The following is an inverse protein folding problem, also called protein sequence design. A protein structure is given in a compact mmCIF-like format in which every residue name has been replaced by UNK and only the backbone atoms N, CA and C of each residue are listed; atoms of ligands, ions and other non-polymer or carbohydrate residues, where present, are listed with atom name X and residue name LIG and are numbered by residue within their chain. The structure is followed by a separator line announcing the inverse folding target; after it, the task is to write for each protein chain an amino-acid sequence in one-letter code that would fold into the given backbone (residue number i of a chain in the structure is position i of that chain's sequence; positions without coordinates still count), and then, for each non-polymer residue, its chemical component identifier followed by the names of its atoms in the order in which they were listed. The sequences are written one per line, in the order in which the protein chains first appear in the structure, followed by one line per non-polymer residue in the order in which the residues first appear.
data_IF_662278004372
#
_entry.id   IF_662278004372
#
_cell.length_a   1.000
_cell.length_b   1.000
_cell.length_c   1.000
_cell.angle_alpha   90.00
_cell.angle_beta   90.00
_cell.angle_gamma   90.00
#
_symmetry.space_group_name_H-M   'P 1'
#
loop_
_entity.id
_entity.type
_entity.pdbx_description
1 polymer ?
#
# COMPACT_ATOMS: atom_id res chain seq x y z
N UNK A 1 2.43 -2.31 16.46
CA UNK A 1 1.10 -2.51 15.03
C UNK A 1 1.34 -4.14 15.75
N UNK A 2 0.47 -4.51 14.43
CA UNK A 2 0.69 -6.41 14.12
C UNK A 2 0.79 -5.57 12.53
N UNK A 3 1.74 -6.93 12.61
CA UNK A 3 2.19 -7.52 11.67
C UNK A 3 1.33 -8.75 11.05
N UNK A 4 1.11 -8.64 9.62
CA UNK A 4 0.13 -9.42 8.96
C UNK A 4 0.94 -9.99 7.39
N UNK A 5 1.81 -10.90 7.74
CA UNK A 5 2.15 -10.96 6.43
C UNK A 5 1.28 -11.79 5.47
N UNK A 6 1.55 -11.77 4.19
CA UNK A 6 0.57 -12.13 3.19
C UNK A 6 1.32 -12.75 1.87
N UNK A 7 0.96 -13.41 1.36
CA UNK A 7 1.88 -14.13 0.12
C UNK A 7 1.51 -13.45 -1.19
N UNK A 8 2.79 -12.75 -1.88
CA UNK A 8 2.28 -12.11 -2.96
C UNK A 8 2.01 -12.81 -4.10
N UNK A 9 0.97 -12.55 -4.83
CA UNK A 9 0.34 -12.63 -5.81
C UNK A 9 1.26 -12.91 -6.84
N UNK A 10 2.87 -13.05 -7.18
CA UNK A 10 3.64 -13.11 -8.06
C UNK A 10 4.57 -13.87 -7.84
N UNK A 11 5.10 -13.54 -6.83
CA UNK A 11 6.40 -14.20 -6.21
C UNK A 11 6.26 -15.51 -5.56
N UNK A 12 4.65 -15.85 -4.83
CA UNK A 12 4.20 -16.47 -4.19
C UNK A 12 5.02 -16.19 -2.70
N UNK A 13 6.00 -16.90 -1.76
CA UNK A 13 6.38 -17.69 -0.45
C UNK A 13 8.00 -17.25 -0.76
N UNK A 14 8.13 -16.56 -2.11
CA UNK A 14 9.76 -16.75 -2.75
C UNK A 14 9.87 -17.52 -3.94
N UNK A 15 9.30 -18.64 -3.66
CA UNK A 15 9.50 -20.26 -4.66
C UNK A 15 10.13 -19.71 -6.21
N UNK A 16 9.35 -18.12 -6.58
CA UNK A 16 9.31 -17.27 -7.68
C UNK A 16 10.06 -16.28 -8.01
N UNK A 17 11.25 -16.03 -6.80
CA UNK A 17 11.62 -14.94 -6.92
C UNK A 17 12.74 -14.91 -7.65
N UNK A 18 13.42 -15.72 -8.25
CA UNK A 18 14.61 -16.05 -9.29
C UNK A 18 14.19 -15.80 -10.41
N UNK A 19 12.63 -15.95 -11.12
CA UNK A 19 12.24 -15.59 -12.36
C UNK A 19 11.85 -14.37 -12.54
N UNK A 20 12.67 -13.17 -13.79
CA UNK A 20 12.22 -12.06 -14.27
C UNK A 20 10.89 -11.74 -14.34
N UNK A 21 10.28 -12.44 -14.56
CA UNK A 21 8.65 -12.34 -15.14
C UNK A 21 7.99 -12.22 -14.33
N UNK A 22 8.13 -13.11 -12.75
CA UNK A 22 7.14 -13.16 -11.59
C UNK A 22 7.59 -11.79 -10.67
N UNK A 23 9.03 -11.31 -10.83
CA UNK A 23 9.41 -10.38 -10.16
C UNK A 23 8.38 -8.90 -11.08
N UNK A 24 8.70 -8.90 -12.08
CA UNK A 24 7.85 -7.71 -12.78
C UNK A 24 6.58 -8.01 -13.27
N UNK A 25 5.66 -9.09 -12.55
CA UNK A 25 4.54 -8.99 -12.35
C UNK A 25 3.94 -8.38 -11.24
N UNK A 26 3.07 -6.90 -11.56
CA UNK A 26 2.56 -6.04 -10.41
C UNK A 26 1.36 -6.79 -9.72
N UNK A 27 1.74 -6.50 -8.46
CA UNK A 27 0.64 -6.80 -7.36
C UNK A 27 -0.69 -6.23 -7.96
N UNK A 28 -1.84 -6.94 -7.69
CA UNK A 28 -2.88 -6.59 -8.51
C UNK A 28 -3.76 -5.16 -7.83
N UNK A 29 -3.25 -4.98 -6.19
CA UNK A 29 -3.69 -3.90 -5.37
C UNK A 29 -3.06 -2.50 -5.75
N UNK A 30 -1.79 -2.70 -5.04
CA UNK A 30 -0.72 -1.80 -5.03
C UNK A 30 -0.18 -1.58 -6.59
N UNK A 31 0.12 -2.21 -7.81
CA UNK A 31 0.82 -2.23 -8.77
C UNK A 31 2.23 -2.40 -8.35
N UNK A 32 2.71 -2.47 -7.13
CA UNK A 32 4.42 -2.55 -7.04
C UNK A 32 4.87 -4.05 -7.44
N UNK A 33 6.22 -3.89 -7.68
CA UNK A 33 7.21 -5.35 -8.02
C UNK A 33 8.34 -4.95 -7.66
N UNK A 34 9.33 -6.12 -7.69
CA UNK A 34 10.29 -5.63 -7.45
C UNK A 34 10.60 -5.15 -6.04
N UNK A 35 10.45 -5.12 -5.10
CA UNK A 35 10.63 -4.70 -3.47
C UNK A 35 9.28 -5.34 -2.39
N UNK A 36 9.83 -5.01 -1.68
CA UNK A 36 8.96 -5.19 -0.24
C UNK A 36 8.01 -3.68 -0.02
N UNK A 37 7.13 -3.71 0.30
CA UNK A 37 6.61 -2.86 0.73
C UNK A 37 5.37 -2.54 1.97
N UNK A 38 5.20 -1.79 2.68
CA UNK A 38 4.36 -2.02 3.97
C UNK A 38 2.83 -1.15 3.50
N UNK A 39 1.81 -1.86 3.63
CA UNK A 39 0.63 -1.22 3.47
C UNK A 39 0.19 -1.05 5.15
N UNK A 40 0.01 0.72 4.97
CA UNK A 40 -0.39 0.93 6.44
C UNK A 40 -1.23 1.69 6.09
N UNK A 41 -2.80 2.29 7.08
CA UNK A 41 -3.87 2.69 7.38
C UNK A 41 -3.62 3.93 6.83
N UNK A 42 -4.50 4.54 5.46
CA UNK A 42 -3.91 5.95 5.55
C UNK A 42 -4.26 6.89 6.24
N UNK A 43 -4.65 7.00 7.27
CA UNK A 43 -5.13 7.67 8.62
C UNK A 43 -3.94 8.07 9.07
N UNK A 44 -3.75 6.58 9.50
CA UNK A 44 -2.37 6.65 10.49
C UNK A 44 -1.18 6.98 10.18
N UNK A 45 -1.21 6.55 8.68
CA UNK A 45 0.24 7.20 7.64
C UNK A 45 -0.03 8.50 7.54
N UNK A 46 -0.69 9.32 7.89
CA UNK A 46 -0.81 10.76 7.85
C UNK A 46 -0.68 11.05 9.24
N UNK A 47 -0.99 10.86 10.14
CA UNK A 47 -0.84 11.22 11.64
C UNK A 47 0.82 11.00 11.86
N UNK A 48 1.17 9.74 11.33
CA UNK A 48 2.64 9.57 11.33
C UNK A 48 3.76 10.41 10.38
N UNK A 49 2.90 11.63 9.78
CA UNK A 49 3.76 12.15 8.87
C UNK A 49 4.14 10.77 7.99
N UNK A 50 3.98 9.51 7.39
CA UNK A 50 4.10 9.06 6.52
C UNK A 50 3.67 8.85 5.05
N UNK A 51 4.59 8.90 4.57
CA UNK A 51 3.97 9.25 2.65
C UNK A 51 4.74 8.10 1.68
N UNK A 52 4.18 7.19 0.98
CA UNK A 52 4.05 6.78 -0.30
C UNK A 52 6.03 6.63 -0.34
N UNK A 53 6.40 5.77 -0.16
CA UNK A 53 8.31 5.48 -0.75
C UNK A 53 9.23 5.51 0.20
N UNK A 54 8.40 6.43 1.62
CA UNK A 54 9.04 6.60 2.91
C UNK A 54 9.86 5.11 3.21
N UNK A 55 11.14 5.17 3.67
CA UNK A 55 11.81 3.93 4.03
C UNK A 55 11.16 3.63 5.28
N UNK A 56 10.81 2.68 6.01
CA UNK A 56 9.99 2.49 7.03
C UNK A 56 11.13 1.39 7.43
N UNK A 57 11.83 1.47 8.88
CA UNK A 57 12.11 0.80 9.75
C UNK A 57 11.11 -0.51 10.48
N UNK A 58 11.36 -1.59 10.20
CA UNK A 58 9.68 -2.32 10.66
C UNK A 58 10.52 -3.12 12.46
N UNK A 59 10.69 -3.10 13.28
CA UNK A 59 11.28 -3.78 14.45
C UNK A 59 10.41 -4.85 15.26
N UNK A 60 10.76 -6.25 15.33
CA UNK A 60 10.45 -6.81 16.48
C UNK A 60 10.93 -7.42 17.62
N UNK A 61 10.64 -8.11 18.36
CA UNK A 61 11.68 -9.19 19.44
C UNK A 61 12.96 -9.42 18.34
N UNK A 62 12.74 -10.06 17.66
CA UNK A 62 13.79 -10.90 16.60
C UNK A 62 14.28 -9.94 15.60
N UNK A 63 14.56 -8.95 15.95
CA UNK A 63 15.29 -8.49 14.64
C UNK A 63 14.47 -6.94 14.04
N UNK A 64 14.63 -6.32 13.14
CA UNK A 64 14.35 -5.21 12.15
C UNK A 64 14.52 -5.75 10.67
N UNK A 65 13.66 -5.30 9.94
CA UNK A 65 14.01 -4.82 8.71
C UNK A 65 13.04 -3.78 7.93
N UNK A 66 14.23 -3.18 6.51
CA UNK A 66 13.34 -1.84 5.76
C UNK A 66 12.44 -2.17 5.07
N UNK A 67 11.17 -1.74 4.88
CA UNK A 67 10.57 -1.58 3.69
C UNK A 67 9.63 -0.56 3.15
N UNK A 68 9.21 -0.04 2.28
CA UNK A 68 8.63 1.12 1.54
C UNK A 68 7.39 1.36 2.30
N UNK A 69 7.35 2.31 2.39
CA UNK A 69 5.87 2.77 2.85
C UNK A 69 5.04 2.75 1.65
N UNK A 70 3.36 2.13 2.03
CA UNK A 70 2.51 2.12 1.11
C UNK A 70 1.30 2.69 1.64
N UNK A 71 0.72 3.60 2.07
CA UNK A 71 -0.51 4.28 2.92
C UNK A 71 -1.73 3.67 1.77
N UNK A 72 -2.66 2.93 2.42
CA UNK A 72 -3.79 1.74 1.91
C UNK A 72 -4.69 2.24 2.53
N UNK A 73 -6.05 1.99 1.93
CA UNK A 73 -7.30 2.67 3.32
C UNK A 73 -8.13 1.86 3.20
N UNK A 74 -7.66 0.77 3.06
CA UNK A 74 -8.32 -0.72 3.46
C UNK A 74 -7.59 -1.48 4.63
N UNK A 75 -6.73 -0.89 4.82
CA UNK A 75 -5.98 -1.79 6.07
C UNK A 75 -6.46 -1.13 7.20
N UNK A 76 -6.93 -2.03 8.38
CA UNK A 76 -7.05 -1.26 9.75
C UNK A 76 -6.08 -1.08 10.82
N UNK A 77 -6.58 -0.33 11.10
CA UNK A 77 -5.89 0.78 12.21
C UNK A 77 -5.41 -0.02 13.26
N UNK A 78 -3.74 0.08 13.56
CA UNK A 78 -2.88 -0.64 14.34
C UNK A 78 -2.23 -1.89 13.65
N UNK A 79 -2.93 -2.35 12.25
CA UNK A 79 -2.50 -3.40 12.02
C UNK A 79 -1.39 -3.05 10.34
N UNK A 80 -0.44 -3.76 9.92
CA UNK A 80 0.58 -3.28 8.85
C UNK A 80 0.34 -4.46 8.23
N UNK A 81 0.11 -4.61 6.93
CA UNK A 81 0.43 -5.87 6.07
C UNK A 81 1.71 -5.50 5.22
N UNK A 82 2.03 -6.70 5.10
CA UNK A 82 3.73 -6.93 4.45
C UNK A 82 3.48 -7.92 3.84
N UNK A 83 3.90 -8.22 2.44
CA UNK A 83 4.39 -9.29 1.37
C UNK A 83 5.51 -10.27 1.73
N UNK A 84 5.13 -11.14 1.38
CA UNK A 84 6.33 -12.00 2.61
C UNK A 84 7.14 -12.65 0.42
N UNK A 85 8.45 -12.97 0.71
CA UNK A 85 8.84 -13.66 -0.67
C UNK A 85 9.86 -13.23 -0.98
N UNK A 86 10.38 -11.72 -0.67
CA UNK A 86 11.42 -11.27 -0.92
C UNK A 86 12.58 -11.01 0.06
N UNK A 87 13.62 -10.56 0.18
CA UNK A 87 14.74 -10.56 0.72
C UNK A 87 15.84 -11.77 0.67
N UNK A 88 15.78 -12.44 -0.79
CA UNK A 88 16.54 -13.61 -0.77
C UNK A 88 17.78 -13.15 -0.49
N UNK A 89 18.80 -13.90 -0.05
CA UNK A 89 20.01 -13.96 0.09
C UNK A 89 21.22 -14.59 -1.05
N UNK A 90 20.72 -15.83 -1.39
CA UNK A 90 20.94 -16.51 -2.82
C UNK A 90 20.25 -17.31 -3.79
N UNK A 91 19.35 -16.59 -4.21
CA UNK A 91 18.43 -16.40 -5.41
C UNK A 91 18.88 -16.21 -6.42
N UNK A 92 20.10 -15.65 -7.22
CA UNK A 92 20.89 -15.17 -8.11
C UNK A 92 20.34 -13.92 -8.72
N UNK A 93 20.23 -13.14 -9.54
CA UNK A 93 20.69 -12.01 -9.76
C UNK A 93 19.06 -10.81 -9.59
N UNK A 94 18.59 -11.73 -9.94
CA UNK A 94 16.62 -11.67 -9.71
C UNK A 94 16.43 -11.44 -8.60
N UNK A 95 16.36 -12.44 -7.49
CA UNK A 95 16.20 -12.05 -6.21
C UNK A 95 17.05 -11.43 -5.31
N UNK A 96 18.16 -11.38 -5.59
CA UNK A 96 19.67 -11.34 -4.55
C UNK A 96 18.97 -9.88 -4.39
N UNK A 97 19.08 -9.25 -3.14
CA UNK A 97 19.11 -7.62 -2.87
C UNK A 97 18.17 -6.78 -3.63
N UNK A 98 17.17 -7.47 -3.32
CA UNK A 98 15.46 -7.16 -3.25
C UNK A 98 14.82 -7.44 -2.66
N UNK A 99 14.53 -6.25 -2.03
CA UNK A 99 13.74 -6.20 -0.75
C UNK A 99 13.71 -6.60 0.39
N UNK A 100 12.96 -7.27 1.51
CA UNK A 100 13.33 -7.73 2.97
C UNK A 100 13.00 -8.86 3.17
N UNK A 101 13.34 -9.80 4.07
CA UNK A 101 12.46 -11.05 4.65
C UNK A 101 11.72 -10.84 5.52
N UNK A 102 10.55 -10.28 5.33
CA UNK A 102 9.40 -10.65 6.33
C UNK A 102 9.63 -11.94 7.52
N UNK A 103 9.69 -12.74 6.73
CA UNK A 103 9.86 -13.99 7.82
C UNK A 103 10.65 -14.49 9.16
N UNK A 104 12.19 -12.96 9.08
CA UNK A 104 13.09 -13.09 9.90
C UNK A 104 12.50 -12.53 10.67
N UNK A 105 11.18 -11.69 10.92
CA UNK A 105 11.40 -10.46 12.20
C UNK A 105 10.09 -11.40 12.84
N UNK A 106 9.16 -12.60 12.21
CA UNK A 106 8.59 -13.16 12.52
C UNK A 106 8.29 -13.90 14.11
N UNK A 107 7.47 -13.59 15.13
CA UNK A 107 7.43 -14.21 16.46
C UNK A 107 7.18 -16.09 16.24
N UNK A 108 7.87 -16.23 17.01
CA UNK A 108 7.70 -18.33 17.03
C UNK A 108 6.66 -18.61 17.84
N UNK A 109 5.55 -17.76 17.77
CA UNK A 109 4.06 -18.19 18.36
C UNK A 109 3.08 -19.29 17.58
N UNK A 110 2.53 -20.01 18.41
CA UNK A 110 1.64 -20.98 18.17
C UNK A 110 0.70 -20.93 18.81
N UNK A 111 -0.42 -20.89 18.25
CA UNK A 111 -2.08 -21.53 18.69
C UNK A 111 -2.05 -22.97 19.51
N UNK A 112 -2.42 -22.30 20.65
CA UNK A 112 -2.30 -23.24 21.86
C UNK A 112 -3.00 -24.62 21.83
N UNK A 113 -4.33 -24.34 20.97
CA UNK A 113 -5.12 -25.44 20.28
C UNK A 113 -4.75 -26.26 19.00
N UNK A 114 -4.62 -25.47 18.69
CA UNK A 114 -4.15 -26.29 17.10
C UNK A 114 -2.90 -26.19 16.60
N UNK A 115 -1.82 -26.13 17.30
CA UNK A 115 -0.04 -25.67 17.24
C UNK A 115 0.26 -25.08 16.41
N UNK A 116 -0.98 -24.65 15.47
CA UNK A 116 -0.51 -23.59 14.25
C UNK A 116 0.30 -22.52 14.44
N UNK A 117 1.06 -21.89 13.21
CA UNK A 117 1.40 -20.99 13.77
C UNK A 117 0.78 -19.71 13.51
N UNK A 118 0.92 -18.62 14.59
CA UNK A 118 -0.04 -17.71 15.06
C UNK A 118 0.96 -16.55 13.76
N UNK A 119 0.45 -16.70 12.54
CA UNK A 119 1.01 -15.84 11.35
C UNK A 119 0.91 -14.21 11.62
N UNK A 120 -0.26 -13.22 12.43
CA UNK A 120 -0.30 -12.15 12.40
C UNK A 120 -0.45 -12.05 13.87
N UNK A 121 0.26 -12.48 14.76
CA UNK A 121 0.46 -12.47 16.45
C UNK A 121 1.59 -11.08 16.66
N UNK A 122 2.78 -11.31 15.83
CA UNK A 122 3.76 -10.10 15.88
C UNK A 122 3.40 -9.08 16.23
N UNK A 123 3.82 -8.52 17.46
CA UNK A 123 4.21 -7.13 17.46
C UNK A 123 5.16 -6.40 16.76
N UNK A 124 4.74 -4.98 16.37
CA UNK A 124 5.91 -4.35 15.53
C UNK A 124 5.85 -2.99 16.02
N UNK A 125 7.37 -2.30 15.70
CA UNK A 125 7.26 -0.78 16.09
C UNK A 125 7.46 -0.60 14.68
N UNK A 126 7.21 0.71 13.99
CA UNK A 126 7.36 1.26 12.53
C UNK A 126 7.68 2.27 12.77
N UNK A 127 8.84 2.54 12.22
CA UNK A 127 9.45 4.19 12.35
C UNK A 127 10.05 4.14 10.94
N UNK A 128 10.21 5.67 10.95
CA UNK A 128 11.13 6.49 9.56
C UNK A 128 12.42 6.73 9.85
N UNK A 129 13.32 5.98 9.15
CA UNK A 129 14.42 6.09 8.44
C UNK A 129 15.05 7.31 8.31
N UNK A 130 13.94 8.11 8.01
CA UNK A 130 14.41 9.57 6.99
C UNK A 130 14.55 9.48 5.72
N UNK A 131 15.04 8.32 5.19
CA UNK A 131 15.02 8.07 3.81
C UNK A 131 14.06 7.53 2.92
N UNK A 132 13.37 8.59 1.90
CA UNK A 132 12.95 7.77 0.62
C UNK A 132 13.08 7.20 -0.84
N UNK A 133 12.91 6.54 -1.16
CA UNK A 133 12.93 5.72 -2.37
C UNK A 133 11.44 5.16 -2.90
N UNK A 134 11.41 6.08 -4.41
CA UNK A 134 10.08 5.63 -5.25
C UNK A 134 9.30 3.60 -4.70
N UNK A 135 8.14 3.62 -4.68
CA UNK A 135 7.91 2.08 -4.70
C UNK A 135 7.87 1.77 -6.39
N UNK A 136 8.55 0.94 -6.67
CA UNK A 136 8.31 -0.07 -8.23
C UNK A 136 7.49 0.08 -8.61
N UNK A 137 6.33 0.58 -8.98
CA UNK A 137 4.56 0.52 -9.59
C UNK A 137 5.03 0.56 -11.03
N UNK A 138 4.26 -0.33 -12.12
CA UNK A 138 4.11 -0.91 -13.44
C UNK A 138 3.17 0.21 -14.00
N UNK A 139 2.27 1.43 -13.09
CA UNK A 139 1.28 2.30 -13.81
C UNK A 139 2.23 3.98 -13.77
N UNK A 140 3.79 3.98 -13.52
CA UNK A 140 4.34 4.81 -13.57
C UNK A 140 4.15 5.57 -12.16
N UNK A 141 4.13 7.52 -12.24
CA UNK A 141 4.13 8.07 -10.95
C UNK A 141 2.75 8.77 -11.10
N UNK A 142 1.56 7.70 -11.29
CA UNK A 142 0.48 8.01 -10.42
C UNK A 142 0.20 8.10 -9.26
N UNK A 143 1.05 9.89 -8.64
CA UNK A 143 0.17 9.86 -7.57
C UNK A 143 -0.93 9.65 -6.91
N UNK A 144 -1.08 8.74 -6.15
CA UNK A 144 -2.58 8.81 -5.32
C UNK A 144 -3.00 10.26 -5.63
N UNK A 145 -3.59 11.42 -6.17
CA UNK A 145 -4.14 12.53 -5.76
C UNK A 145 -5.01 12.57 -4.06
N UNK A 146 -4.80 13.18 -3.32
CA UNK A 146 -5.94 13.11 -1.93
C UNK A 146 -7.05 13.63 -3.20
N UNK A 147 -8.22 12.88 -3.01
CA UNK A 147 -9.60 13.33 -3.13
C UNK A 147 -9.89 14.52 -2.98
N UNK A 148 -9.20 15.65 -3.61
CA UNK A 148 -9.80 16.93 -3.20
C UNK A 148 -11.12 17.10 -2.26
N UNK A 149 -11.39 18.13 -1.37
CA UNK A 149 -12.60 17.90 -0.56
C UNK A 149 -13.21 18.98 -1.65
N UNK A 150 -14.62 18.24 -1.78
CA UNK A 150 -15.78 18.76 -2.99
C UNK A 150 -15.53 18.22 -4.02
N UNK A 151 -14.71 17.00 -4.26
CA UNK A 151 -14.49 16.25 -5.91
C UNK A 151 -15.55 14.88 -5.12
N UNK A 152 -16.78 14.85 -5.99
CA UNK A 152 -18.07 14.21 -5.65
C UNK A 152 -17.09 12.72 -5.67
N UNK A 153 -17.26 11.63 -5.05
CA UNK A 153 -17.34 10.55 -5.06
C UNK A 153 -18.43 10.07 -5.32
N UNK A 154 -19.17 9.77 -6.20
CA UNK A 154 -20.48 8.32 -6.81
C UNK A 154 -21.42 8.29 -4.96
N UNK A 155 -21.74 8.79 -5.12
CA UNK A 155 -23.00 8.86 -3.45
C UNK A 155 -24.56 8.36 -4.46
N UNK A 156 -24.36 7.12 -3.76
CA UNK A 156 -25.77 6.39 -4.56
C UNK A 156 -26.21 6.44 -3.36
N UNK A 157 -28.04 6.62 -3.61
CA UNK A 157 -29.16 6.85 -2.49
C UNK A 157 -29.40 5.46 -3.07
N UNK A 158 -29.90 5.08 -1.89
CA UNK A 158 -30.35 3.54 -1.73
C UNK A 158 -31.44 3.37 -2.66
N UNK A 159 -32.16 4.10 -3.17
CA UNK A 159 -33.68 4.25 -3.92
C UNK A 159 -32.93 5.18 -5.27
N UNK A 160 -31.87 5.28 -5.72
CA UNK A 160 -31.47 5.78 -6.99
C UNK A 160 -30.73 4.29 -7.98
N UNK A 161 -30.64 3.97 -9.10
CA UNK A 161 -30.49 3.31 -9.72
C UNK A 161 -28.76 3.84 -10.20
N UNK A 162 -27.82 3.05 -10.09
CA UNK A 162 -26.72 3.89 -10.67
C UNK A 162 -26.35 4.73 -12.00
N UNK A 163 -26.74 4.98 -12.35
CA UNK A 163 -27.34 5.39 -13.78
C UNK A 163 -27.70 7.10 -13.57
N UNK A 164 -28.61 6.77 -12.76
CA UNK A 164 -29.55 8.19 -12.04
C UNK A 164 -28.11 8.50 -11.23
N UNK A 165 -28.09 7.98 -10.21
CA UNK A 165 -26.58 8.85 -9.98
C UNK A 165 -25.34 8.74 -10.48
N UNK A 166 -24.62 8.86 -11.30
CA UNK A 166 -23.95 9.14 -12.65
C UNK A 166 -24.33 10.32 -13.23
N UNK A 167 -25.70 10.28 -14.09
CA UNK A 167 -26.14 11.53 -14.15
C UNK A 167 -26.43 12.74 -13.64
N UNK A 168 -26.84 12.99 -12.42
CA UNK A 168 -26.53 13.74 -11.62
C UNK A 168 -25.52 14.49 -11.15
N UNK A 169 -24.40 13.47 -10.41
CA UNK A 169 -23.31 13.48 -10.45
C UNK A 169 -22.13 14.82 -11.30
N UNK A 170 -22.70 13.92 -12.92
CA UNK A 170 -22.00 14.18 -14.12
C UNK A 170 -22.61 16.00 -14.37
N UNK A 171 -23.73 16.65 -14.12
CA UNK A 171 -24.35 17.66 -14.60
C UNK A 171 -23.75 18.62 -13.10
N UNK A 172 -23.34 18.28 -12.37
CA UNK A 172 -23.06 19.00 -10.95
C UNK A 172 -21.75 19.03 -10.91
N UNK A 173 -20.56 17.84 -11.17
CA UNK A 173 -19.41 18.31 -12.09
C UNK A 173 -19.14 19.38 -13.11
N UNK A 174 -20.09 19.12 -14.23
CA UNK A 174 -19.99 20.14 -15.10
C UNK A 174 -20.34 21.62 -14.73
N UNK A 175 -21.29 21.77 -13.77
CA UNK A 175 -21.91 23.22 -13.36
C UNK A 175 -20.78 23.84 -12.46
N UNK A 176 -20.03 23.35 -11.41
CA UNK A 176 -18.77 23.77 -10.88
C UNK A 176 -17.93 23.73 -11.91
N UNK A 177 -17.72 23.20 -12.96
CA UNK A 177 -16.19 23.73 -14.23
C UNK A 177 -16.47 24.86 -14.37
N UNK A 178 -17.74 25.34 -14.57
CA UNK A 178 -18.56 26.28 -15.93
C UNK A 178 -18.22 27.58 -14.25
N UNK A 179 -18.82 27.37 -13.46
CA UNK A 179 -18.74 28.27 -12.35
C UNK A 179 -16.93 29.06 -11.67
N UNK A 180 -16.16 27.88 -11.80
CA UNK A 180 -14.91 28.11 -11.83
C UNK A 180 -14.24 29.29 -12.94
N UNK A 181 -14.57 28.67 -14.19
CA UNK A 181 -14.29 29.54 -15.43
C UNK A 181 -14.57 30.90 -15.08
N UNK A 182 -15.86 30.75 -15.03
CA UNK A 182 -16.11 32.36 -14.67
C UNK A 182 -15.51 33.33 -13.81
N UNK A 183 -15.01 32.55 -12.50
CA UNK A 183 -14.68 33.38 -11.38
C UNK A 183 -12.94 33.51 -12.32
N UNK A 184 -12.16 32.71 -12.80
CA UNK A 184 -10.99 33.35 -13.16
C UNK A 184 -10.88 34.07 -14.48
N UNK A 185 -11.95 34.35 -15.35
CA UNK A 185 -12.56 34.86 -16.47
C UNK A 185 -12.47 36.82 -15.52
N UNK A 186 -13.34 37.02 -14.36
CA UNK A 186 -13.47 38.09 -13.57
C UNK A 186 -12.08 38.61 -12.53
N UNK A 187 -11.47 38.03 -12.69
CA UNK A 187 -9.91 37.87 -11.82
C UNK A 187 -8.65 38.68 -12.46
N UNK A 188 -8.91 38.36 -14.37
CA UNK A 188 -7.75 38.95 -15.02
C UNK A 188 -8.20 40.28 -16.16
N UNK A 189 -8.96 41.43 -15.89
CA UNK A 189 -9.54 42.48 -15.59
C UNK A 189 -9.08 43.51 -14.65
#
# INVERSE_FOLDING_TARGET
FYLAPFVSNSILDGRLAYAPWAQQTPDPISSASWSTWVEINSHQAENLNIREGDVLEITSSNGSIEALAYPHPGIRPGVIGVPIGQGNKNGGRYAEGRGSNVLSILANMRDSESGALAWAATKVSVNKTGNRRKVPKMEGDVEARPVEPGVPVLVVSPNETAKEAQEHNHHQYQKELFEKKDSKSKSDH
#
